data_IF_677834162573
#
_entry.id   IF_677834162573
#
_cell.length_a   1.000
_cell.length_b   1.000
_cell.length_c   1.000
_cell.angle_alpha   90.00
_cell.angle_beta   90.00
_cell.angle_gamma   90.00
#
_symmetry.space_group_name_H-M   'P 1'
#
loop_
_entity.id
_entity.type
_entity.pdbx_description
1 polymer ?
#
# COMPACT_ATOMS: atom_id res chain seq x y z
N UNK A 1 -23.15 -11.79 -7.77
CA UNK A 1 -23.24 -10.42 -7.52
C UNK A 1 -23.01 -9.50 -8.32
N UNK A 2 -24.06 -9.07 -8.65
CA UNK A 2 -23.72 -7.98 -9.79
C UNK A 2 -22.60 -6.86 -9.20
N UNK A 3 -21.71 -6.62 -9.98
CA UNK A 3 -20.15 -5.83 -9.98
C UNK A 3 -20.85 -4.69 -9.25
N UNK A 4 -20.28 -4.08 -7.88
CA UNK A 4 -20.63 -2.65 -7.44
C UNK A 4 -19.94 -1.63 -9.04
N UNK A 5 -20.96 -0.70 -9.09
CA UNK A 5 -20.55 -0.10 -9.81
C UNK A 5 -20.33 1.36 -9.04
N UNK A 6 -18.97 1.75 -8.67
CA UNK A 6 -18.20 2.73 -8.14
C UNK A 6 -18.84 4.28 -8.02
N UNK A 7 -19.36 4.21 -9.87
CA UNK A 7 -20.00 5.80 -10.11
C UNK A 7 -21.37 5.63 -9.94
N UNK A 8 -21.65 4.86 -9.30
CA UNK A 8 -23.40 5.24 -8.91
C UNK A 8 -23.19 5.42 -7.36
N UNK A 9 -22.34 4.97 -6.89
CA UNK A 9 -22.17 5.60 -5.36
C UNK A 9 -22.33 6.46 -4.80
N UNK A 10 -22.74 6.76 -3.97
CA UNK A 10 -22.62 8.53 -3.44
C UNK A 10 -20.97 8.87 -2.67
N UNK A 11 -20.76 10.30 -2.84
CA UNK A 11 -19.20 9.85 -2.40
C UNK A 11 -18.68 9.99 -1.63
N UNK A 12 -19.98 10.07 -0.43
CA UNK A 12 -19.24 9.09 1.05
C UNK A 12 -19.35 7.79 1.44
N UNK A 13 -19.93 7.16 0.50
CA UNK A 13 -20.42 5.95 0.74
C UNK A 13 -18.59 5.10 -0.28
N UNK A 14 -17.84 6.11 -1.45
CA UNK A 14 -16.89 5.73 -1.64
C UNK A 14 -15.61 6.11 -0.88
N UNK A 15 -16.04 7.01 -0.31
CA UNK A 15 -14.71 7.69 0.72
C UNK A 15 -14.67 6.54 2.05
N UNK A 16 -15.78 6.13 2.19
CA UNK A 16 -15.79 4.93 3.48
C UNK A 16 -15.11 3.29 3.05
N UNK A 17 -15.77 3.05 2.19
CA UNK A 17 -15.45 1.90 0.89
C UNK A 17 -13.35 2.13 0.56
N UNK A 18 -13.00 3.29 0.54
CA UNK A 18 -11.74 3.43 -0.13
C UNK A 18 -10.79 3.39 1.77
N UNK A 19 -11.56 4.31 2.44
CA UNK A 19 -11.16 4.39 3.56
C UNK A 19 -10.77 3.25 4.74
N UNK A 20 -12.14 2.18 4.62
CA UNK A 20 -11.95 0.96 5.09
C UNK A 20 -10.57 0.10 4.63
N UNK A 21 -10.70 -0.32 3.07
CA UNK A 21 -9.29 -1.00 2.77
C UNK A 21 -8.16 -0.02 2.56
N UNK A 22 -8.24 0.96 2.80
CA UNK A 22 -6.61 1.48 3.25
C UNK A 22 -6.58 1.04 4.80
N UNK A 23 -7.34 1.48 5.81
CA UNK A 23 -7.07 0.80 7.35
C UNK A 23 -7.28 -0.99 7.19
N UNK A 24 -7.20 -1.64 6.61
CA UNK A 24 -7.31 -3.03 6.06
C UNK A 24 -5.85 -3.19 5.78
N UNK A 25 -5.45 -2.43 5.16
CA UNK A 25 -4.05 -2.56 4.26
C UNK A 25 -3.02 -1.84 5.11
N UNK A 26 -3.07 -1.29 6.36
CA UNK A 26 -1.94 -1.20 6.90
C UNK A 26 -1.77 -1.90 8.50
N UNK A 27 -3.24 -2.29 8.82
CA UNK A 27 -3.39 -3.36 10.21
C UNK A 27 -2.75 -4.29 9.38
N UNK A 28 -3.07 -4.89 8.73
CA UNK A 28 -2.43 -6.28 8.26
C UNK A 28 -0.86 -6.27 8.18
N UNK A 29 -0.19 -4.79 7.84
CA UNK A 29 1.08 -4.89 7.55
C UNK A 29 1.48 -4.78 8.99
N UNK A 30 0.99 -3.90 10.10
CA UNK A 30 1.46 -3.59 11.57
C UNK A 30 0.93 -4.94 12.50
N UNK A 31 0.24 -5.60 12.03
CA UNK A 31 -0.27 -6.50 12.86
C UNK A 31 0.62 -7.99 12.53
N UNK A 32 1.75 -7.97 11.59
CA UNK A 32 2.46 -8.89 10.97
C UNK A 32 1.78 -9.84 10.58
N UNK A 33 0.52 -9.68 9.45
CA UNK A 33 -0.17 -10.66 9.05
C UNK A 33 -0.15 -10.34 7.62
N UNK A 34 1.05 -10.94 7.38
CA UNK A 34 1.78 -10.73 5.79
C UNK A 34 1.20 -11.29 4.91
N UNK A 35 0.78 -12.81 5.31
CA UNK A 35 0.46 -13.36 4.19
C UNK A 35 -1.45 -13.04 3.95
N UNK A 36 -2.17 -12.73 3.85
CA UNK A 36 -3.07 -11.90 3.89
C UNK A 36 -2.85 -10.72 3.03
N UNK A 37 -1.95 -9.82 3.45
CA UNK A 37 -1.34 -9.00 2.76
C UNK A 37 -2.21 -9.04 1.30
N UNK A 38 -1.28 -9.72 0.28
CA UNK A 38 -1.62 -9.94 -1.26
C UNK A 38 -3.38 -9.87 -1.53
N UNK A 39 -4.16 -10.71 -0.54
CA UNK A 39 -5.60 -10.71 -0.76
C UNK A 39 -6.37 -9.59 -0.90
N UNK A 40 -5.81 -8.35 -0.63
CA UNK A 40 -6.33 -7.23 -0.58
C UNK A 40 -5.92 -6.65 -2.53
N UNK A 41 -5.63 -6.90 -2.75
CA UNK A 41 -5.23 -6.76 -3.96
C UNK A 41 -6.05 -7.75 -5.33
N UNK A 42 -6.25 -7.40 -6.27
CA UNK A 42 -6.71 -8.14 -7.45
C UNK A 42 -5.25 -9.25 -8.16
N UNK A 43 -5.44 -9.86 -8.80
CA UNK A 43 -4.45 -10.98 -9.80
C UNK A 43 -3.32 -10.03 -10.53
N UNK A 44 -4.14 -9.23 -11.01
CA UNK A 44 -3.17 -8.40 -12.42
C UNK A 44 -2.72 -7.10 -11.79
N UNK A 45 -2.49 -7.13 -10.29
CA UNK A 45 -1.92 -5.64 -9.82
C UNK A 45 -0.83 -5.10 -9.79
N UNK A 46 -0.54 -3.84 -9.75
CA UNK A 46 0.73 -2.99 -9.62
C UNK A 46 0.63 -2.60 -7.93
N UNK A 47 1.67 -3.17 -7.69
CA UNK A 47 2.46 -2.65 -6.07
C UNK A 47 3.98 -1.80 -6.78
N UNK A 48 4.13 -0.70 -5.96
CA UNK A 48 5.24 0.29 -6.66
C UNK A 48 5.82 1.42 -5.37
N UNK A 49 6.81 1.04 -5.19
CA UNK A 49 7.80 1.95 -3.88
C UNK A 49 8.75 2.71 -4.33
N UNK A 50 8.50 4.22 -4.51
CA UNK A 50 9.22 4.83 -5.28
C UNK A 50 10.01 5.98 -5.03
N UNK A 51 10.66 6.76 -4.50
CA UNK A 51 11.35 7.74 -4.26
C UNK A 51 10.69 9.00 -4.92
N UNK A 52 10.22 9.77 -4.17
CA UNK A 52 9.64 11.37 -4.83
C UNK A 52 9.88 12.33 -6.05
N UNK A 53 11.30 11.97 -5.38
CA UNK A 53 12.12 12.63 -6.97
C UNK A 53 12.19 11.83 -8.70
N UNK A 54 12.01 10.53 -8.36
CA UNK A 54 11.80 9.39 -9.25
C UNK A 54 10.87 9.65 -9.35
N UNK A 55 9.44 9.86 -9.05
CA UNK A 55 7.81 9.78 -9.70
C UNK A 55 7.84 11.26 -10.15
N UNK A 56 8.39 12.06 -9.33
CA UNK A 56 8.16 13.50 -10.06
C UNK A 56 8.70 13.81 -11.68
N UNK A 57 10.01 12.60 -11.44
CA UNK A 57 10.94 12.81 -12.83
C UNK A 57 10.24 11.31 -14.01
N UNK A 58 9.35 11.28 -13.84
CA UNK A 58 8.49 9.81 -14.37
C UNK A 58 10.00 8.69 -14.25
N UNK A 59 10.95 9.03 -13.65
CA UNK A 59 11.99 7.27 -13.91
C UNK A 59 11.51 6.18 -13.13
N UNK A 60 11.36 5.32 -13.75
CA UNK A 60 10.88 3.90 -13.72
C UNK A 60 11.78 3.66 -11.94
N UNK A 61 12.33 3.64 -11.67
CA UNK A 61 13.85 3.28 -10.57
C UNK A 61 12.61 3.00 -9.14
N UNK A 62 12.42 1.78 -8.77
CA UNK A 62 11.82 1.65 -7.55
C UNK A 62 12.92 0.95 -6.55
N UNK A 63 11.98 1.54 -5.21
CA UNK A 63 12.72 0.68 -4.21
C UNK A 63 11.89 -0.91 -4.39
N UNK A 64 11.16 -0.65 -4.38
CA UNK A 64 10.13 -2.51 -4.63
C UNK A 64 9.26 -2.09 -5.86
N UNK A 65 8.99 -3.31 -6.63
CA UNK A 65 7.78 -3.34 -7.68
C UNK A 65 7.60 -4.82 -7.75
N UNK A 66 6.25 -5.07 -7.80
CA UNK A 66 5.26 -6.37 -7.92
C UNK A 66 3.98 -6.01 -8.93
N UNK A 67 4.68 -6.72 -10.07
CA UNK A 67 3.31 -6.64 -11.02
C UNK A 67 2.12 -7.69 -11.34
N UNK A 68 2.18 -8.56 -10.19
CA UNK A 68 0.98 -9.40 -9.91
C UNK A 68 0.85 -9.73 -8.97
N UNK A 69 -0.20 -9.95 -8.55
CA UNK A 69 -0.44 -10.92 -6.33
C UNK A 69 0.33 -12.20 -6.73
N UNK A 70 0.58 -12.65 -7.38
CA UNK A 70 2.11 -13.87 -7.52
C UNK A 70 2.81 -13.20 -7.18
N UNK A 71 3.85 -12.00 -7.60
CA UNK A 71 5.10 -11.59 -7.15
C UNK A 71 5.14 -11.13 -5.97
N UNK A 72 3.82 -10.61 -4.92
CA UNK A 72 3.42 -10.04 -3.95
C UNK A 72 3.50 -11.12 -2.71
N UNK A 73 3.34 -12.54 -3.27
CA UNK A 73 3.59 -14.06 -2.36
C UNK A 73 4.61 -14.32 -2.06
N UNK A 74 5.48 -14.09 -3.28
CA UNK A 74 6.47 -14.67 -3.44
C UNK A 74 7.58 -13.48 -2.11
N UNK A 75 7.33 -12.34 -2.66
CA UNK A 75 7.89 -11.20 -1.44
C UNK A 75 8.01 -11.88 0.03
N UNK A 76 6.40 -12.12 0.43
CA UNK A 76 6.45 -12.59 1.88
C UNK A 76 6.82 -13.95 2.12
N UNK A 77 7.23 -14.93 1.03
CA UNK A 77 7.99 -16.19 1.23
C UNK A 77 9.20 -15.98 1.15
N UNK A 78 9.65 -14.66 0.26
CA UNK A 78 11.71 -14.17 0.73
C UNK A 78 11.77 -13.49 2.13
N UNK A 79 10.47 -13.06 2.73
CA UNK A 79 10.59 -12.04 3.72
C UNK A 79 10.71 -13.06 4.85
N UNK A 80 9.78 -14.45 4.96
CA UNK A 80 9.79 -15.25 5.86
C UNK A 80 10.85 -16.34 5.98
N UNK A 81 11.74 -16.49 4.74
CA UNK A 81 12.26 -17.88 4.57
C UNK A 81 14.03 -17.24 4.25
N UNK A 82 14.30 -15.65 3.80
CA UNK A 82 15.25 -15.28 2.71
C UNK A 82 16.30 -14.54 3.76
N UNK A 83 15.07 -13.20 4.10
CA UNK A 83 16.02 -12.54 4.13
C UNK A 83 16.10 -11.77 5.57
N UNK A 84 17.69 -11.87 5.90
CA UNK A 84 17.99 -11.04 7.47
C UNK A 84 17.97 -10.49 7.69
N UNK A 85 17.00 -9.68 8.97
CA UNK A 85 16.70 -8.23 8.93
C UNK A 85 16.25 -8.06 10.91
N UNK A 86 16.82 -7.42 11.35
CA UNK A 86 16.40 -6.83 12.88
C UNK A 86 15.30 -6.49 12.76
N UNK A 87 14.49 -7.49 14.08
CA UNK A 87 13.03 -7.47 14.07
C UNK A 87 12.53 -6.24 15.07
N UNK A 88 11.76 -5.54 14.20
CA UNK A 88 11.02 -4.19 14.57
C UNK A 88 9.05 -4.40 14.00
N UNK A 89 8.77 -3.48 14.52
CA UNK A 89 7.31 -3.44 14.57
C UNK A 89 7.18 -1.84 13.56
N UNK A 90 6.23 -1.94 12.55
CA UNK A 90 5.65 -0.97 11.97
C UNK A 90 4.66 -0.52 12.59
N UNK A 91 4.21 0.65 12.25
CA UNK A 91 3.24 1.46 12.73
C UNK A 91 3.06 2.82 11.96
N UNK A 92 1.84 2.19 11.13
CA UNK A 92 1.65 3.07 10.13
C UNK A 92 0.44 3.99 10.53
N UNK A 93 -0.08 5.64 9.91
CA UNK A 93 -0.44 6.32 10.50
C UNK A 93 -1.26 7.15 9.43
N UNK A 94 -2.68 7.25 8.38
CA UNK A 94 -2.87 7.55 7.36
C UNK A 94 -3.55 8.41 8.06
N UNK A 95 -3.36 9.60 6.68
CA UNK A 95 -4.51 10.88 6.58
C UNK A 95 -4.46 11.30 5.23
N UNK A 96 -5.90 12.52 5.68
CA UNK A 96 -6.19 13.10 4.46
C UNK A 96 -6.57 12.12 2.81
N UNK A 97 -7.34 10.96 3.34
CA UNK A 97 -7.64 9.92 2.42
C UNK A 97 -8.43 11.01 1.49
N UNK A 98 -8.62 11.12 0.19
CA UNK A 98 -9.17 12.02 -0.75
C UNK A 98 -9.66 11.23 -2.18
N UNK A 99 -10.99 10.83 -2.39
CA UNK A 99 -11.17 10.52 -3.35
C UNK A 99 -11.49 11.31 -4.68
N UNK A 100 -10.53 11.15 -5.82
CA UNK A 100 -10.28 11.72 -6.95
C UNK A 100 -11.20 11.56 -8.54
N UNK A 101 -12.07 10.59 -7.93
CA UNK A 101 -13.33 10.41 -8.66
C UNK A 101 -13.10 8.59 -9.04
N UNK A 102 -13.75 8.29 -10.18
CA UNK A 102 -14.43 7.17 -10.63
C UNK A 102 -13.88 7.20 -12.63
N UNK A 103 -12.58 6.45 -13.12
CA UNK A 103 -12.51 6.78 -13.86
C UNK A 103 -12.16 5.25 -14.54
N UNK A 104 -12.47 4.94 -15.62
CA UNK A 104 -12.10 3.38 -16.08
C UNK A 104 -13.06 2.43 -15.47
N UNK A 105 -13.83 2.47 -14.58
CA UNK A 105 -14.26 1.58 -13.32
C UNK A 105 -13.62 1.81 -12.48
N UNK A 106 -12.27 2.28 -12.02
CA UNK A 106 -11.39 2.06 -11.04
C UNK A 106 -11.55 3.28 -10.49
N UNK A 107 -11.72 3.49 -8.61
CA UNK A 107 -11.67 4.81 -7.83
C UNK A 107 -10.21 5.06 -7.53
N UNK A 108 -10.20 6.24 -7.88
CA UNK A 108 -8.78 7.18 -7.61
C UNK A 108 -8.59 7.65 -6.40
N UNK A 109 -7.61 7.24 -5.51
CA UNK A 109 -8.01 8.11 -4.39
C UNK A 109 -6.25 8.10 -4.02
N UNK A 110 -6.11 9.09 -3.25
CA UNK A 110 -4.92 9.27 -2.73
C UNK A 110 -4.93 9.78 -1.64
N UNK A 111 -3.81 8.98 -0.42
CA UNK A 111 -4.06 9.34 0.96
C UNK A 111 -2.32 9.40 1.62
N UNK A 112 -2.40 10.23 2.53
CA UNK A 112 -0.61 10.57 3.46
C UNK A 112 -0.96 9.24 4.15
N UNK A 113 0.82 9.26 4.41
CA UNK A 113 0.95 8.38 5.72
C UNK A 113 2.45 8.22 6.13
N UNK A 114 2.23 7.87 7.42
CA UNK A 114 4.03 7.92 8.03
C UNK A 114 4.10 6.80 8.64
N UNK A 115 5.58 6.49 8.50
CA UNK A 115 5.58 4.67 9.56
C UNK A 115 6.57 5.17 10.08
N UNK A 116 5.97 4.42 11.28
CA UNK A 116 7.07 4.53 12.47
C UNK A 116 7.64 3.12 13.12
N UNK A 117 8.81 3.22 13.04
CA UNK A 117 9.35 2.27 13.21
C UNK A 117 10.11 1.75 14.65
N UNK A 118 9.68 1.01 15.28
CA UNK A 118 10.04 0.21 16.70
C UNK A 118 11.09 -1.14 16.29
N UNK A 119 12.45 -0.42 16.81
CA UNK A 119 13.17 -2.12 17.17
C UNK A 119 12.79 -2.60 18.52
N UNK A 120 13.26 -4.04 18.30
CA UNK A 120 12.45 -4.43 19.84
C UNK A 120 13.32 -4.21 20.59
N UNK A 121 14.82 -4.06 20.56
CA UNK A 121 15.56 -3.45 21.83
C UNK A 121 15.77 -2.16 21.29
N UNK A 122 15.22 -0.98 21.07
CA UNK A 122 15.77 0.27 20.44
C UNK A 122 14.26 1.30 20.78
N UNK A 123 14.66 2.47 20.06
CA UNK A 123 13.64 3.37 20.08
C UNK A 123 12.64 3.27 19.32
N UNK A 124 11.81 4.01 18.93
CA UNK A 124 10.59 4.27 18.40
C UNK A 124 11.16 5.61 17.34
N UNK A 125 10.92 5.39 16.35
CA UNK A 125 11.81 6.57 15.22
C UNK A 125 10.70 6.51 13.80
N UNK A 126 10.72 7.76 12.88
CA UNK A 126 10.28 7.73 11.72
C UNK A 126 10.83 6.88 10.82
N UNK A 127 10.21 5.78 9.78
CA UNK A 127 11.07 5.13 9.08
C UNK A 127 10.85 6.19 7.82
N UNK A 128 9.49 6.18 7.65
CA UNK A 128 9.64 6.77 6.04
C UNK A 128 7.91 7.76 6.30
N UNK A 129 8.01 8.09 5.33
CA UNK A 129 6.46 9.01 4.71
C UNK A 129 6.33 9.83 3.57
N UNK A 130 5.45 9.76 3.45
CA UNK A 130 5.10 10.42 1.66
C UNK A 130 3.49 10.11 1.18
N UNK A 131 3.11 9.65 0.69
CA UNK A 131 1.66 9.77 0.13
C UNK A 131 1.69 8.37 -0.83
N UNK A 132 0.32 7.97 -0.74
CA UNK A 132 -0.12 6.69 -1.43
C UNK A 132 -0.97 7.14 -2.40
N UNK A 133 -0.77 7.01 -4.05
CA UNK A 133 -1.57 6.94 -4.89
C UNK A 133 -2.60 5.19 -5.39
N UNK A 134 -3.51 5.48 -5.27
CA UNK A 134 -4.09 4.02 -5.55
C UNK A 134 -5.06 4.04 -6.52
N UNK A 135 -5.57 2.94 -7.04
CA UNK A 135 -6.46 2.46 -7.95
C UNK A 135 -6.96 1.35 -7.62
N UNK A 136 -8.14 1.53 -6.92
CA UNK A 136 -9.43 0.79 -6.18
C UNK A 136 -10.15 0.34 -7.32
N UNK A 137 -10.13 -1.50 -7.47
CA UNK A 137 -11.51 -1.68 -7.92
C UNK A 137 -12.28 -2.45 -7.53
N UNK A 138 -13.99 -2.36 -7.74
CA UNK A 138 -14.79 -3.41 -7.32
C UNK A 138 -15.12 -4.51 -7.69
N UNK A 139 -15.03 -6.03 -6.46
CA UNK A 139 -15.23 -6.95 -7.08
C UNK A 139 -16.17 -7.46 -6.33
N UNK A 140 -16.58 -8.90 -6.36
CA UNK A 140 -17.79 -9.67 -5.81
C UNK A 140 -17.28 -9.21 -4.01
N UNK A 141 -16.57 -9.80 -3.65
CA UNK A 141 -15.54 -9.93 -2.25
C UNK A 141 -15.78 -8.28 -1.67
N UNK A 142 -16.04 -7.18 -2.54
CA UNK A 142 -15.85 -5.89 -2.05
C UNK A 142 -14.78 -4.97 -2.71
N UNK A 143 -14.46 -4.43 -2.20
CA UNK A 143 -12.81 -2.95 -2.84
C UNK A 143 -11.70 -3.90 -2.45
N UNK A 144 -10.83 -3.59 -3.59
CA UNK A 144 -9.25 -4.42 -3.57
C UNK A 144 -8.58 -3.42 -4.54
N UNK A 145 -7.04 -3.52 -4.15
CA UNK A 145 -6.15 -2.45 -4.91
C UNK A 145 -6.01 -2.68 -6.33
N UNK A 146 -6.29 -2.14 -7.30
CA UNK A 146 -5.73 -2.72 -8.71
C UNK A 146 -4.32 -2.31 -8.72
N UNK A 147 -4.20 -0.67 -8.16
CA UNK A 147 -2.54 -0.66 -8.35
C UNK A 147 -2.38 0.12 -6.92
N UNK A 148 -1.09 0.25 -6.10
CA UNK A 148 -0.91 0.58 -5.14
C UNK A 148 0.71 1.34 -5.52
N UNK A 149 0.62 2.77 -5.57
CA UNK A 149 2.14 3.43 -5.85
C UNK A 149 2.79 3.99 -4.11
N UNK A 150 3.39 4.06 -3.61
CA UNK A 150 3.77 4.64 -2.47
C UNK A 150 5.22 5.14 -2.81
N UNK A 151 4.53 6.69 -2.44
CA UNK A 151 5.52 8.11 -2.83
C UNK A 151 6.40 7.97 -1.54
N UNK A 152 7.70 7.84 -1.17
CA UNK A 152 8.02 8.12 -0.34
C UNK A 152 9.14 9.85 -0.42
N UNK A 153 9.09 10.53 0.79
CA UNK A 153 9.56 11.80 0.12
C UNK A 153 11.03 12.05 0.64
N UNK A 154 11.87 11.18 0.89
CA UNK A 154 13.31 11.39 1.49
C UNK A 154 13.81 10.15 -0.19
N UNK A 155 15.24 10.25 -0.36
CA UNK A 155 15.93 9.95 -1.41
C UNK A 155 16.10 8.32 -1.24
N UNK A 156 16.41 8.05 0.23
CA UNK A 156 16.91 6.88 1.07
C UNK A 156 15.73 6.45 1.61
N UNK A 157 15.81 4.87 2.13
CA UNK A 157 14.93 4.35 2.86
C UNK A 157 16.13 4.03 4.14
N UNK A 158 16.06 4.37 5.04
CA UNK A 158 17.28 4.36 5.91
C UNK A 158 18.07 3.01 6.31
N UNK A 159 16.82 1.89 6.44
CA UNK A 159 17.43 0.32 6.42
C UNK A 159 16.87 -0.40 5.11
N UNK A 160 17.31 -1.60 4.87
CA UNK A 160 16.39 -2.00 4.47
C UNK A 160 15.09 -2.89 4.45
N UNK A 161 14.53 -2.20 2.90
CA UNK A 161 12.68 -2.08 2.94
C UNK A 161 12.55 -3.49 2.72
N UNK A 162 12.09 -4.42 3.70
CA UNK A 162 11.73 -5.90 3.49
C UNK A 162 10.64 -6.14 4.22
N UNK A 163 9.89 -5.06 4.88
CA UNK A 163 8.56 -5.45 4.68
C UNK A 163 7.42 -4.14 3.69
N UNK A 164 6.02 -4.45 3.14
CA UNK A 164 5.64 -3.69 2.38
C UNK A 164 5.58 -2.06 2.98
N UNK A 165 5.35 -1.04 2.48
CA UNK A 165 4.68 0.32 2.95
C UNK A 165 3.72 0.76 3.04
#
# INVERSE_FOLDING_TARGET
>A
MTSLELSALAPSEQHFLASKLLSDYVECIDDDRLEEWPDLFVDDCVYQVIARENADRGLPTSAMFCDSRGMLRDRIVALRHANIYAKHYYRHVLSNVNVKGVQDGELLVQSNYVVFQTLVEGDTQIFNAGKYIDRMVATPDGLRLKSKRVVFDTYRIPNLLVTPL
#
